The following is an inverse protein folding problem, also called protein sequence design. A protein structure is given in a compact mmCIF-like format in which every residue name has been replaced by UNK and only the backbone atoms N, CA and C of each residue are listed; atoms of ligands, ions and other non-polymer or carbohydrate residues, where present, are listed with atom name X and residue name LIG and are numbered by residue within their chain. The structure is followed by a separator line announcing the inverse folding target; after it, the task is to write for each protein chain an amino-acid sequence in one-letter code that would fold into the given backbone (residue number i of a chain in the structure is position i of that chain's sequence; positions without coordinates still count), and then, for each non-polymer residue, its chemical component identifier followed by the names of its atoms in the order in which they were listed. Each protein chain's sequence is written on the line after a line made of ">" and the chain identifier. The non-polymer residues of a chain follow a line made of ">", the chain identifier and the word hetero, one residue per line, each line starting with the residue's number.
data_IF_926575644488
#
_entry.id   IF_926575644488
#
_cell.length_a   1.000
_cell.length_b   1.000
_cell.length_c   1.000
_cell.angle_alpha   90.00
_cell.angle_beta   90.00
_cell.angle_gamma   90.00
#
_symmetry.space_group_name_H-M   'P 1'
#
loop_
_entity.id
_entity.type
_entity.pdbx_description
1 polymer ?
#
# COMPACT_ATOMS: atom_id res chain seq x y z
N UNK A 1 -6.91 -6.15 -9.98
CA UNK A 1 -5.85 -4.98 -10.27
C UNK A 1 -4.67 -6.00 -9.91
N UNK A 2 -3.37 -5.52 -11.00
CA UNK A 2 -2.14 -6.72 -10.27
C UNK A 2 -1.71 -5.37 -9.54
N UNK A 3 -0.55 -6.17 -8.81
CA UNK A 3 -0.11 -4.85 -7.70
C UNK A 3 1.31 -5.93 -7.09
N UNK A 4 2.04 -5.25 -6.63
CA UNK A 4 3.34 -5.84 -6.28
C UNK A 4 3.75 -5.35 -5.18
N UNK A 5 4.51 -6.43 -4.04
CA UNK A 5 4.96 -6.27 -2.93
C UNK A 5 6.49 -6.36 -2.74
N UNK A 6 7.42 -5.40 -2.13
CA UNK A 6 8.94 -5.93 -2.11
C UNK A 6 9.25 -6.41 -0.15
N UNK A 7 9.73 -7.49 -0.26
CA UNK A 7 9.93 -7.78 1.00
C UNK A 7 11.32 -8.41 1.36
N UNK A 8 12.33 -8.56 1.85
CA UNK A 8 13.07 -9.60 2.33
C UNK A 8 13.01 -10.78 1.82
N UNK A 9 14.37 -11.39 1.95
CA UNK A 9 13.40 -13.09 1.86
C UNK A 9 12.89 -13.94 2.68
N UNK A 10 13.62 -14.03 3.98
CA UNK A 10 12.62 -14.34 4.92
C UNK A 10 10.85 -13.80 5.10
N UNK A 11 10.75 -12.60 5.01
CA UNK A 11 9.75 -12.16 4.99
C UNK A 11 8.69 -12.84 3.74
N UNK A 12 9.48 -13.01 2.64
CA UNK A 12 8.39 -13.73 1.52
C UNK A 12 8.12 -15.10 1.75
N UNK A 13 9.00 -16.00 2.45
CA UNK A 13 8.92 -17.52 2.63
C UNK A 13 7.62 -17.84 3.83
N UNK A 14 7.81 -16.47 4.64
CA UNK A 14 6.54 -16.45 5.78
C UNK A 14 5.08 -15.94 5.03
N UNK A 15 4.97 -14.98 3.95
CA UNK A 15 3.95 -13.99 3.22
C UNK A 15 3.25 -16.01 2.92
N UNK A 16 4.14 -16.77 1.84
CA UNK A 16 3.61 -17.45 0.73
C UNK A 16 3.49 -18.68 1.73
N UNK A 17 3.64 -18.81 2.88
CA UNK A 17 3.25 -20.20 4.00
C UNK A 17 2.12 -19.62 4.24
N UNK A 18 2.25 -18.20 5.05
CA UNK A 18 0.54 -18.22 6.07
C UNK A 18 -0.12 -17.01 5.65
N UNK A 19 0.21 -16.11 3.79
CA UNK A 19 -0.49 -15.34 3.67
C UNK A 19 0.03 -13.91 4.17
N UNK A 20 -0.55 -13.00 3.75
CA UNK A 20 0.06 -11.67 4.29
C UNK A 20 -1.15 -11.55 5.77
N UNK A 21 0.23 -10.47 6.84
CA UNK A 21 -0.57 -10.03 7.63
C UNK A 21 -0.53 -8.82 7.76
N UNK A 22 -1.44 -8.16 8.51
CA UNK A 22 -1.55 -6.36 8.44
C UNK A 22 -0.47 -5.96 9.34
N UNK A 23 -0.13 -5.50 9.17
CA UNK A 23 0.80 -4.45 9.99
C UNK A 23 0.61 -3.84 10.76
N UNK A 24 1.36 -4.08 11.94
CA UNK A 24 1.16 -3.16 13.19
C UNK A 24 1.79 -1.52 13.44
N UNK A 25 1.36 -0.71 12.55
CA UNK A 25 2.33 0.11 12.17
C UNK A 25 1.04 1.01 12.72
N UNK A 26 1.70 2.12 13.60
CA UNK A 26 1.30 3.43 14.19
C UNK A 26 1.44 3.99 13.25
N UNK A 27 0.17 5.11 12.65
CA UNK A 27 0.75 6.66 12.38
C UNK A 27 2.14 7.41 12.96
N UNK A 28 3.28 7.10 12.41
CA UNK A 28 4.73 8.02 12.73
C UNK A 28 4.33 9.49 11.91
N UNK A 29 5.08 10.49 12.79
CA UNK A 29 5.24 12.23 11.95
C UNK A 29 6.51 11.91 11.69
N UNK A 30 6.75 11.92 10.33
CA UNK A 30 7.96 11.99 9.62
C UNK A 30 8.49 11.28 8.79
N UNK A 31 7.86 10.46 7.94
CA UNK A 31 9.56 9.76 6.98
C UNK A 31 8.92 9.85 5.43
N UNK A 32 9.29 9.27 4.56
CA UNK A 32 9.15 9.58 2.73
C UNK A 32 8.73 8.06 2.21
N UNK A 33 7.47 8.69 1.27
CA UNK A 33 7.58 8.09 0.19
C UNK A 33 8.03 8.00 -0.81
N UNK A 34 9.31 7.70 -2.05
CA UNK A 34 9.40 7.95 -2.88
C UNK A 34 10.45 9.46 -2.44
N UNK A 35 10.21 10.59 -3.48
CA UNK A 35 10.43 11.81 -2.89
C UNK A 35 9.61 12.17 -1.66
N UNK A 36 8.84 12.11 -1.55
CA UNK A 36 7.68 12.41 -0.63
C UNK A 36 7.99 12.45 0.35
N UNK A 37 8.12 13.24 1.56
CA UNK A 37 7.89 13.22 3.35
C UNK A 37 6.39 12.70 3.68
N UNK A 38 6.38 11.48 3.39
CA UNK A 38 4.85 10.96 4.00
C UNK A 38 5.43 9.83 4.81
N UNK A 39 4.54 9.95 6.41
CA UNK A 39 5.28 8.51 6.93
C UNK A 39 4.37 8.03 6.98
N UNK A 40 3.98 6.35 6.65
CA UNK A 40 3.65 5.33 6.81
C UNK A 40 2.01 5.80 6.98
N UNK A 41 1.68 5.97 5.43
CA UNK A 41 0.91 7.05 5.63
C UNK A 41 -0.63 6.92 5.62
N UNK A 42 -1.30 5.39 5.85
CA UNK A 42 -2.27 4.89 5.80
C UNK A 42 -2.85 4.28 6.71
N UNK A 43 -2.06 4.05 8.06
CA UNK A 43 -1.93 3.23 9.28
C UNK A 43 -1.79 1.29 9.02
N UNK A 44 -2.86 1.07 9.81
CA UNK A 44 -2.23 -0.62 10.01
C UNK A 44 -2.66 -1.21 8.43
N UNK A 45 -1.79 -1.87 8.02
CA UNK A 45 -2.15 -2.40 6.10
C UNK A 45 -1.81 -3.19 5.72
N UNK A 46 -1.80 -3.71 4.85
CA UNK A 46 -0.56 -4.35 3.57
C UNK A 46 -0.75 -3.65 2.41
N UNK A 47 0.48 -3.16 2.36
CA UNK A 47 0.89 -1.74 1.24
C UNK A 47 1.14 -2.60 -0.32
N UNK A 48 0.84 -2.64 -0.97
CA UNK A 48 1.02 -2.77 -2.32
C UNK A 48 0.67 -1.71 -3.07
N UNK A 49 1.74 -1.92 -4.60
CA UNK A 49 1.65 -0.82 -5.59
C UNK A 49 1.57 -1.31 -7.30
N UNK A 50 1.07 -0.61 -8.09
CA UNK A 50 0.78 -0.94 -9.51
C UNK A 50 2.20 -1.08 -10.26
N UNK A 51 3.21 -0.33 -9.66
CA UNK A 51 4.66 -0.27 -9.91
C UNK A 51 5.28 -0.82 -9.28
N UNK A 52 6.29 -2.34 -9.65
CA UNK A 52 6.98 -3.18 -9.54
C UNK A 52 8.50 -2.21 -8.83
N UNK A 53 9.00 -1.96 -9.58
CA UNK A 53 10.16 -0.62 -9.20
C UNK A 53 9.97 -0.39 -8.52
N UNK A 54 8.56 0.47 -7.67
CA UNK A 54 8.71 1.73 -6.48
C UNK A 54 8.88 0.82 -5.37
N UNK A 55 8.37 -0.73 -5.61
CA UNK A 55 8.70 -1.31 -4.51
C UNK A 55 10.01 -1.71 -3.93
N UNK A 56 11.13 -1.49 -4.50
CA UNK A 56 12.56 -1.97 -4.60
C UNK A 56 13.14 -1.73 -3.40
N UNK A 57 12.96 -0.49 -2.73
CA UNK A 57 13.27 0.51 -1.45
C UNK A 57 13.15 -0.76 -0.40
N UNK A 58 12.04 -1.11 -0.63
CA UNK A 58 11.38 -1.87 0.98
C UNK A 58 11.81 -3.56 0.85
N UNK A 59 12.87 -3.66 -0.09
CA UNK A 59 13.39 -5.04 -0.03
C UNK A 59 13.65 -5.46 -1.77
N UNK A 60 14.53 -6.39 -2.11
CA UNK A 60 14.67 -6.97 -3.16
C UNK A 60 14.09 -8.06 -3.38
N UNK A 61 13.10 -9.02 -2.72
CA UNK A 61 12.63 -10.31 -3.08
C UNK A 61 11.06 -9.24 -3.85
N UNK A 62 10.16 -9.86 -4.55
CA UNK A 62 9.07 -8.82 -5.20
C UNK A 62 7.87 -10.24 -4.81
N UNK A 63 6.66 -10.43 -4.54
CA UNK A 63 5.67 -10.82 -4.41
C UNK A 63 4.98 -10.45 -5.47
N UNK A 64 4.17 -10.87 -6.67
CA UNK A 64 3.10 -10.75 -7.35
C UNK A 64 1.74 -10.72 -6.77
N UNK A 65 0.69 -9.82 -6.87
CA UNK A 65 -0.36 -9.84 -6.21
C UNK A 65 -1.68 -9.91 -7.20
N UNK A 66 -2.89 -9.35 -6.70
CA UNK A 66 -4.48 -9.83 -7.35
C UNK A 66 -4.94 -8.95 -6.49
N UNK A 67 -5.86 -7.99 -6.45
CA UNK A 67 -6.60 -7.49 -5.77
C UNK A 67 -7.82 -7.23 -6.63
N UNK A 68 -9.23 -7.67 -6.38
CA UNK A 68 -10.44 -7.70 -7.28
C UNK A 68 -10.61 -6.21 -6.46
N UNK A 69 -11.01 -5.66 -7.84
CA UNK A 69 -11.34 -4.11 -8.21
C UNK A 69 -12.71 -3.36 -7.15
N UNK A 70 -13.53 -4.69 -7.13
CA UNK A 70 -14.80 -4.84 -6.37
C UNK A 70 -14.15 -4.67 -4.88
N UNK A 71 -13.38 -4.74 -4.49
CA UNK A 71 -12.96 -4.25 -3.12
C UNK A 71 -12.59 -3.54 -2.89
N UNK A 72 -11.90 -1.94 -3.68
CA UNK A 72 -11.55 -1.41 -3.73
C UNK A 72 -12.73 -0.33 -3.28
N UNK A 73 -12.46 0.38 -1.72
CA UNK A 73 -13.79 1.29 -1.56
C UNK A 73 -13.64 2.79 -1.82
N UNK A 74 -12.35 3.20 -1.68
CA UNK A 74 -12.39 4.73 -1.87
C UNK A 74 -11.14 4.75 -2.79
N UNK A 75 -11.41 5.46 -3.71
CA UNK A 75 -10.01 6.03 -4.31
C UNK A 75 -9.59 7.70 -4.28
N UNK A 76 -8.15 7.70 -3.30
CA UNK A 76 -7.73 9.12 -3.27
C UNK A 76 -6.32 9.19 -4.74
N UNK A 77 -6.52 10.44 -4.98
CA UNK A 77 -5.72 11.62 -5.36
C UNK A 77 -4.65 12.26 -4.91
N UNK A 78 -3.07 12.11 -4.86
CA UNK A 78 -2.52 12.86 -4.66
C UNK A 78 -1.61 14.02 -5.03
N UNK A 79 -1.12 15.15 -5.49
CA UNK A 79 -0.89 15.75 -5.97
C UNK A 79 0.13 16.63 -5.31
N UNK A 80 1.68 17.19 -5.77
CA UNK A 80 2.68 17.43 -5.28
C UNK A 80 2.64 18.58 -5.13
N UNK A 81 1.47 19.24 -4.35
CA UNK A 81 1.19 20.87 -3.96
C UNK A 81 1.12 21.21 -2.67
N UNK A 82 0.79 22.82 -2.12
CA UNK A 82 -0.02 23.30 -1.43
C UNK A 82 -0.72 22.51 -0.23
N UNK A 83 -1.66 21.51 -1.02
CA UNK A 83 -2.75 20.70 -0.74
C UNK A 83 -2.35 19.63 -0.33
N UNK A 84 -1.44 18.88 -0.21
CA UNK A 84 -0.86 17.40 -0.21
C UNK A 84 -1.07 17.30 1.43
N UNK A 85 -0.91 17.92 2.23
CA UNK A 85 -1.24 17.68 3.70
C UNK A 85 -2.28 17.60 3.79
N UNK A 86 -3.77 18.40 3.28
CA UNK A 86 -5.04 18.62 3.85
C UNK A 86 -5.86 16.57 2.85
N UNK A 87 -4.87 16.64 1.84
CA UNK A 87 -5.22 15.36 1.37
C UNK A 87 -5.16 14.33 2.32
N UNK A 88 -3.51 14.26 2.96
CA UNK A 88 -3.17 13.35 3.97
C UNK A 88 -4.42 13.19 5.29
N UNK A 89 -4.85 14.45 5.55
CA UNK A 89 -5.79 14.10 6.82
C UNK A 89 -7.23 13.87 5.95
N UNK A 90 -7.15 14.02 4.93
CA UNK A 90 -8.74 13.69 5.00
C UNK A 90 -8.69 11.72 5.20
N UNK A 91 -7.80 11.39 4.54
CA UNK A 91 -7.38 9.61 4.09
C UNK A 91 -7.21 9.28 5.21
N UNK A 92 -6.50 10.02 6.18
CA UNK A 92 -6.16 9.60 8.07
C UNK A 92 -7.97 9.21 8.28
N UNK A 93 -8.53 10.03 8.03
CA UNK A 93 -10.10 10.31 8.88
C UNK A 93 -11.19 9.26 8.26
N UNK A 94 -10.84 9.07 6.83
CA UNK A 94 -11.77 7.91 6.11
C UNK A 94 -10.65 6.75 5.60
N UNK A 95 -9.80 6.29 5.87
CA UNK A 95 -8.71 5.20 5.69
C UNK A 95 -9.27 4.02 7.00
N UNK A 96 -9.85 3.76 7.48
CA UNK A 96 -10.42 3.25 8.57
C UNK A 96 -10.69 1.43 8.42
N UNK A 97 -9.96 0.63 9.32
CA UNK A 97 -10.28 -0.85 8.30
C UNK A 97 -11.74 -1.22 8.71
N UNK A 98 -12.42 -0.56 9.50
CA UNK A 98 -13.84 -0.50 10.18
C UNK A 98 -14.70 -0.30 8.37
N UNK A 99 -14.26 0.50 7.78
CA UNK A 99 -15.00 1.40 6.57
C UNK A 99 -14.60 0.38 5.10
N UNK A 100 -13.22 0.01 4.82
CA UNK A 100 -13.05 -0.40 4.24
C UNK A 100 -12.20 -2.06 3.83
N UNK A 101 -12.09 -2.51 2.68
CA UNK A 101 -11.29 -3.54 3.14
C UNK A 101 -10.19 -3.86 2.10
N UNK A 102 -10.47 -1.97 1.10
CA UNK A 102 -9.21 -1.86 0.56
C UNK A 102 -8.95 -0.54 0.34
N UNK A 103 -8.18 0.49 -0.12
CA UNK A 103 -8.15 1.91 -0.67
C UNK A 103 -7.37 2.25 -1.80
N UNK A 104 -7.37 2.42 -2.44
CA UNK A 104 -6.48 3.12 -3.42
C UNK A 104 -5.99 4.84 -3.48
N UNK A 105 -4.64 5.11 -3.52
CA UNK A 105 -3.91 5.96 -3.41
C UNK A 105 -3.12 6.31 -4.73
N UNK A 106 -3.58 6.89 -5.75
CA UNK A 106 -2.80 7.35 -6.66
C UNK A 106 -2.11 8.76 -6.91
N UNK A 107 -0.80 8.76 -6.72
CA UNK A 107 0.25 9.83 -6.87
C UNK A 107 0.58 10.54 -8.37
N UNK A 108 0.22 11.63 -8.71
CA UNK A 108 -0.11 12.14 -9.69
C UNK A 108 1.23 12.22 -10.67
N UNK A 109 1.60 12.76 -9.38
CA UNK A 109 3.22 13.17 -10.69
C UNK A 109 3.90 12.43 -10.70
N UNK A 110 3.82 10.90 -10.21
CA UNK A 110 4.73 10.22 -11.12
C UNK A 110 3.77 8.82 -10.76
N UNK A 111 3.06 8.60 -11.75
CA UNK A 111 1.70 7.84 -12.55
C UNK A 111 2.19 6.80 -11.73
N UNK A 112 1.85 6.54 -10.48
CA UNK A 112 1.43 5.29 -9.20
C UNK A 112 0.37 5.10 -9.07
N UNK A 113 -0.03 4.06 -8.23
CA UNK A 113 -0.76 3.93 -7.30
C UNK A 113 -1.01 3.11 -6.30
N UNK A 114 -0.65 3.27 -4.63
CA UNK A 114 -0.47 2.47 -3.88
C UNK A 114 -2.10 1.84 -3.86
N UNK A 115 -1.51 0.73 -3.05
CA UNK A 115 -3.45 0.19 -2.22
C UNK A 115 -2.83 -0.62 -0.94
N UNK A 116 -3.78 -0.08 -0.25
CA UNK A 116 -3.88 -0.34 1.22
C UNK A 116 -4.57 -1.38 1.43
N UNK A 117 -4.26 -2.77 2.15
CA UNK A 117 -4.95 -3.47 2.07
C UNK A 117 -5.19 -3.70 3.59
N UNK A 118 -6.71 -3.42 4.20
CA UNK A 118 -7.03 -3.48 5.74
C UNK A 118 -7.73 -5.19 6.00
N UNK A 119 -8.13 -6.08 4.85
CA UNK A 119 -8.40 -7.31 4.92
C UNK A 119 -7.39 -8.00 4.30
N UNK A 120 -6.53 -8.80 4.59
CA UNK A 120 -5.31 -9.82 3.42
C UNK A 120 -5.81 -10.75 3.07
N UNK A 121 -7.17 -11.31 3.26
CA UNK A 121 -7.82 -12.38 2.54
C UNK A 121 -8.03 -11.89 1.26
N UNK A 122 -8.49 -10.72 0.96
CA UNK A 122 -8.48 -10.32 -0.37
C UNK A 122 -7.20 -10.57 -1.51
N UNK A 123 -6.34 -10.35 -0.58
CA UNK A 123 -5.26 -10.51 -1.67
C UNK A 123 -5.21 -12.37 -2.01
N UNK A 124 -4.86 -11.95 -3.19
CA UNK A 124 -4.29 -13.25 -4.65
C UNK A 124 -2.85 -13.18 -4.62
N UNK A 125 -2.28 -13.91 -4.34
CA UNK A 125 -1.08 -14.07 -4.54
C UNK A 125 -0.69 -14.71 -6.13
N UNK A 126 0.05 -14.52 -6.81
CA UNK A 126 0.14 -14.93 -8.33
C UNK A 126 1.16 -15.98 -8.15
N UNK A 127 1.85 -15.87 -7.69
CA UNK A 127 3.31 -16.51 -7.56
C UNK A 127 4.95 -15.69 -7.72
N UNK A 128 5.49 -16.66 -7.70
CA UNK A 128 7.17 -16.17 -7.80
C UNK A 128 7.59 -15.47 -9.47
N UNK A 129 8.49 -14.20 -9.03
CA UNK A 129 9.15 -13.68 -10.31
C UNK A 129 11.12 -14.35 -9.92
#
# INVERSE_FOLDING_TARGET
>A
MILYHATNKENKEKILQEGFKVSKGSWKDNQWIGRYFVDNVFGEGVYLTNIENNTRDYGNKIIKCEVDDEHLGEKFIILNDRNTPKAIEVIKKTSKRELYRAISVYFKDYNYTEVIVYEPSIIKILGEE
#
